data_IF_760481264667
#
_entry.id   IF_760481264667
#
_cell.length_a   1.000
_cell.length_b   1.000
_cell.length_c   1.000
_cell.angle_alpha   90.00
_cell.angle_beta   90.00
_cell.angle_gamma   90.00
#
_symmetry.space_group_name_H-M   'P 1'
#
loop_
_entity.id
_entity.type
_entity.pdbx_description
1 polymer ?
#
# COMPACT_ATOMS: atom_id res chain seq x y z
N UNK A 1 -34.39 0.36 -44.03
CA UNK A 1 -33.19 0.59 -43.51
C UNK A 1 -33.37 1.01 -42.35
N UNK A 2 -32.67 -0.24 -42.12
CA UNK A 2 -32.12 -0.20 -40.09
C UNK A 2 -30.86 0.62 -39.68
N UNK A 3 -31.26 1.57 -38.91
CA UNK A 3 -29.94 2.31 -37.99
C UNK A 3 -30.31 1.65 -36.54
N UNK A 4 -28.78 0.87 -36.79
CA UNK A 4 -28.43 0.43 -35.65
C UNK A 4 -27.59 1.64 -34.71
N UNK A 5 -28.17 2.27 -33.63
CA UNK A 5 -26.66 2.45 -32.99
C UNK A 5 -26.10 2.07 -32.10
N UNK A 6 -25.13 1.90 -32.58
CA UNK A 6 -23.82 1.38 -31.77
C UNK A 6 -24.31 2.53 -30.08
N UNK A 7 -24.33 2.07 -28.76
CA UNK A 7 -24.33 2.68 -28.04
C UNK A 7 -22.41 1.86 -27.68
N UNK A 8 -21.76 2.72 -27.64
CA UNK A 8 -20.47 2.65 -26.71
C UNK A 8 -20.38 2.72 -25.48
N UNK A 9 -20.02 1.15 -24.82
CA UNK A 9 -20.21 1.62 -23.73
C UNK A 9 -19.11 1.96 -22.79
N UNK A 10 -19.41 3.22 -22.31
CA UNK A 10 -18.33 3.94 -21.32
C UNK A 10 -18.16 3.58 -19.99
N UNK A 11 -18.47 2.22 -19.50
CA UNK A 11 -18.30 1.72 -18.33
C UNK A 11 -17.04 1.25 -18.18
N UNK A 12 -16.25 1.18 -18.77
CA UNK A 12 -14.51 0.47 -18.39
C UNK A 12 -13.90 1.49 -17.47
N UNK A 13 -14.20 2.62 -17.21
CA UNK A 13 -13.20 3.83 -16.69
C UNK A 13 -13.83 4.56 -15.13
N UNK A 14 -14.49 3.79 -14.60
CA UNK A 14 -15.45 4.05 -13.31
C UNK A 14 -15.10 3.40 -11.85
N UNK A 15 -14.25 1.87 -12.58
CA UNK A 15 -13.91 0.43 -11.71
C UNK A 15 -12.88 0.52 -10.96
N UNK A 16 -12.10 1.09 -11.50
CA UNK A 16 -10.94 1.13 -10.41
C UNK A 16 -10.44 1.66 -9.08
N UNK A 17 -11.69 2.61 -8.91
CA UNK A 17 -11.63 3.39 -7.79
C UNK A 17 -12.61 2.66 -6.68
N UNK A 18 -13.26 1.70 -6.95
CA UNK A 18 -14.34 0.87 -6.10
C UNK A 18 -13.48 -0.05 -5.15
N UNK A 19 -12.13 -0.41 -5.35
CA UNK A 19 -11.51 -1.85 -4.74
C UNK A 19 -11.41 -1.57 -3.58
N UNK A 20 -11.26 -0.36 -2.79
CA UNK A 20 -11.16 -0.24 -1.63
C UNK A 20 -11.63 0.35 -0.96
N UNK A 21 -13.03 0.21 -0.93
CA UNK A 21 -14.17 0.74 0.32
C UNK A 21 -14.16 0.09 1.59
N UNK A 22 -14.10 0.88 2.72
CA UNK A 22 -13.61 0.34 3.94
C UNK A 22 -14.90 -1.34 4.31
N UNK A 23 -15.70 -1.30 3.56
CA UNK A 23 -16.79 -2.14 4.13
C UNK A 23 -16.93 -3.63 3.35
N UNK A 24 -15.78 -3.85 2.23
CA UNK A 24 -15.40 -5.25 1.44
C UNK A 24 -14.44 -5.83 1.51
N UNK A 25 -13.18 -5.98 1.63
CA UNK A 25 -12.03 -5.91 1.97
C UNK A 25 -11.66 -6.01 3.29
N UNK A 26 -11.33 -7.17 3.49
CA UNK A 26 -9.98 -7.42 4.57
C UNK A 26 -9.44 -8.02 4.39
N UNK A 27 -8.17 -7.68 4.59
CA UNK A 27 -6.68 -7.52 4.68
C UNK A 27 -6.10 -7.78 5.94
N UNK A 28 -4.79 -8.31 5.24
CA UNK A 28 -3.56 -8.69 5.84
C UNK A 28 -2.25 -7.85 5.64
N UNK A 29 -1.05 -7.66 6.68
CA UNK A 29 0.01 -7.00 6.24
C UNK A 29 1.03 -7.84 7.17
N UNK A 30 2.34 -8.62 6.11
CA UNK A 30 3.42 -8.76 6.93
C UNK A 30 4.77 -8.52 5.97
N UNK A 31 5.06 -8.77 7.15
CA UNK A 31 7.18 -8.83 7.08
C UNK A 31 7.72 -10.14 6.98
N UNK A 32 6.92 -10.69 7.15
CA UNK A 32 7.46 -12.68 7.35
C UNK A 32 7.15 -13.17 5.98
N UNK A 33 8.47 -14.18 6.16
CA UNK A 33 7.67 -15.10 5.19
C UNK A 33 6.36 -15.78 4.86
N UNK A 34 6.19 -16.19 3.55
CA UNK A 34 4.57 -16.59 3.59
C UNK A 34 4.49 -18.10 2.61
N UNK A 35 3.72 -18.93 3.35
CA UNK A 35 3.48 -20.29 1.72
C UNK A 35 2.90 -19.84 1.93
N UNK A 36 2.43 -20.56 0.26
CA UNK A 36 1.14 -21.18 -0.14
C UNK A 36 -0.09 -21.94 0.39
N UNK A 37 0.52 -22.38 2.23
CA UNK A 37 -1.03 -22.65 2.69
C UNK A 37 -1.04 -21.56 3.88
N UNK A 38 -0.56 -20.63 3.83
CA UNK A 38 -0.47 -19.78 4.77
C UNK A 38 -1.26 -18.62 4.35
N UNK A 39 -1.32 -18.34 2.62
CA UNK A 39 -1.80 -17.64 2.18
C UNK A 39 -3.53 -18.00 1.64
N UNK A 40 -3.94 -19.50 1.58
CA UNK A 40 -4.84 -20.62 1.61
C UNK A 40 -5.38 -19.86 2.75
N UNK A 41 -4.92 -19.98 3.68
CA UNK A 41 -5.65 -20.14 5.08
C UNK A 41 -6.21 -18.43 5.56
N UNK A 42 -5.51 -17.53 5.15
CA UNK A 42 -5.83 -16.31 4.69
C UNK A 42 -7.25 -16.11 3.99
N UNK A 43 -7.51 -16.60 2.60
CA UNK A 43 -8.34 -16.73 1.90
C UNK A 43 -9.72 -17.25 2.49
N UNK A 44 -9.06 -18.61 2.98
CA UNK A 44 -10.59 -19.41 3.70
C UNK A 44 -11.14 -18.77 4.89
N UNK A 45 -10.42 -18.13 5.75
CA UNK A 45 -10.93 -16.85 6.96
C UNK A 45 -11.65 -15.70 6.05
N UNK A 46 -11.53 -15.02 4.89
CA UNK A 46 -12.35 -14.28 4.20
C UNK A 46 -11.22 -12.82 3.81
N UNK A 47 -9.85 -13.40 3.66
CA UNK A 47 -8.71 -12.51 3.83
C UNK A 47 -8.99 -12.33 2.12
N UNK A 48 -9.32 -11.40 1.54
CA UNK A 48 -9.05 -11.06 0.17
C UNK A 48 -8.34 -10.21 -0.16
N UNK A 49 -7.53 -9.80 0.43
CA UNK A 49 -6.34 -8.74 0.38
C UNK A 49 -5.55 -9.09 1.10
N UNK A 50 -4.04 -8.83 0.44
CA UNK A 50 -2.93 -8.83 1.14
C UNK A 50 -1.66 -7.88 0.96
N UNK A 51 -1.14 -7.55 1.67
CA UNK A 51 -0.02 -6.46 1.90
C UNK A 51 1.32 -7.25 2.30
N UNK A 52 2.70 -7.16 0.91
CA UNK A 52 3.64 -7.56 1.49
C UNK A 52 4.59 -6.64 1.28
N UNK A 53 5.63 -6.19 2.27
CA UNK A 53 6.91 -5.14 2.25
C UNK A 53 7.45 -5.86 0.86
N UNK A 54 8.43 -5.17 0.21
CA UNK A 54 8.77 -5.27 -0.75
C UNK A 54 10.07 -4.70 -1.20
N UNK A 55 9.89 -3.63 -0.46
CA UNK A 55 11.34 -2.57 -0.42
C UNK A 55 11.68 -2.16 1.13
N UNK A 56 12.90 -2.58 1.79
CA UNK A 56 12.84 -1.72 3.17
C UNK A 56 14.82 -1.65 3.21
N UNK A 57 14.75 -0.85 3.76
CA UNK A 57 16.58 -0.25 4.31
C UNK A 57 16.90 -0.17 3.19
N UNK A 58 16.28 0.65 1.87
CA UNK A 58 17.44 0.98 0.79
C UNK A 58 17.44 -0.65 0.17
N UNK A 59 16.95 -1.52 0.07
CA UNK A 59 17.11 -2.63 -0.99
C UNK A 59 15.66 -3.33 -1.17
N UNK A 60 15.64 -4.47 -2.08
CA UNK A 60 14.40 -5.17 -2.35
C UNK A 60 14.11 -6.03 -1.17
N UNK A 61 13.01 -5.87 -0.73
CA UNK A 61 12.70 -7.24 0.63
C UNK A 61 13.09 -8.36 -0.08
N UNK A 62 13.68 -9.22 0.49
CA UNK A 62 14.59 -10.80 -0.18
C UNK A 62 12.98 -11.67 -0.48
N UNK A 63 12.26 -11.62 0.74
CA UNK A 63 10.69 -12.03 0.61
C UNK A 63 9.75 -11.70 -0.33
N UNK A 64 10.11 -10.50 -1.55
CA UNK A 64 9.45 -9.78 -1.83
C UNK A 64 8.28 -10.64 -3.39
N UNK A 65 8.82 -11.34 -3.81
CA UNK A 65 8.50 -12.03 -4.63
C UNK A 65 7.86 -13.47 -4.29
N UNK A 66 8.42 -14.18 -3.48
CA UNK A 66 7.90 -15.40 -2.85
C UNK A 66 6.55 -15.23 -2.01
N UNK A 67 6.84 -14.09 -1.17
CA UNK A 67 5.16 -13.56 -0.60
C UNK A 67 4.09 -13.17 -1.62
N UNK A 68 4.26 -12.53 -2.80
CA UNK A 68 3.24 -12.54 -3.86
C UNK A 68 2.92 -13.34 -4.15
N UNK A 69 3.83 -13.98 -4.79
CA UNK A 69 3.34 -15.77 -5.43
C UNK A 69 2.63 -16.45 -4.57
N UNK A 70 3.32 -16.70 -3.08
CA UNK A 70 2.29 -17.48 -2.40
C UNK A 70 1.05 -16.57 -2.29
N UNK A 71 0.56 -15.56 -2.24
CA UNK A 71 -0.85 -14.97 -1.68
C UNK A 71 -1.53 -15.71 -3.19
N UNK A 72 -0.58 -15.54 -4.08
CA UNK A 72 -0.96 -15.57 -5.57
C UNK A 72 -1.32 -17.00 -5.69
N UNK A 73 -0.71 -18.04 -5.03
CA UNK A 73 -1.19 -19.55 -5.22
C UNK A 73 -2.32 -19.89 -4.62
N UNK A 74 -2.43 -18.80 -3.29
CA UNK A 74 -3.11 -19.53 -1.99
C UNK A 74 -4.66 -18.19 -2.44
N UNK A 75 -5.08 -18.20 -3.42
CA UNK A 75 -6.32 -17.50 -3.68
C UNK A 75 -6.13 -16.03 -3.46
N UNK A 76 -5.53 -15.02 -2.73
CA UNK A 76 -5.79 -13.99 -2.51
C UNK A 76 -5.93 -13.09 -3.81
N UNK A 77 -6.76 -12.38 -3.69
CA UNK A 77 -7.24 -11.61 -4.93
C UNK A 77 -6.58 -10.15 -5.26
N UNK A 78 -6.34 -9.34 -4.28
CA UNK A 78 -5.37 -8.55 -3.99
C UNK A 78 -3.67 -8.19 -3.22
N UNK A 79 -3.17 -8.09 -3.98
CA UNK A 79 -1.95 -8.71 -3.64
C UNK A 79 -1.04 -7.10 -3.65
N UNK A 80 -0.70 -6.41 -2.94
CA UNK A 80 -0.31 -4.99 -2.82
C UNK A 80 1.50 -5.07 -2.26
N UNK A 81 1.89 -4.30 -2.68
CA UNK A 81 3.44 -3.87 -2.02
C UNK A 81 3.56 -2.69 -1.18
N UNK A 82 4.32 -2.73 0.03
CA UNK A 82 4.77 -2.25 0.54
C UNK A 82 6.27 -1.60 1.01
N UNK A 83 6.68 -0.47 0.11
CA UNK A 83 7.82 0.58 0.12
C UNK A 83 7.91 1.59 1.35
N UNK A 84 9.25 0.63 2.39
CA UNK A 84 9.65 1.35 2.94
C UNK A 84 10.44 2.37 2.38
N UNK A 85 10.80 3.92 2.31
CA UNK A 85 11.47 4.21 1.60
C UNK A 85 12.57 4.64 2.55
N UNK A 86 14.04 4.92 1.81
CA UNK A 86 14.93 5.70 2.54
C UNK A 86 15.65 6.82 2.12
N UNK A 87 15.38 8.13 2.67
CA UNK A 87 15.87 9.40 2.66
C UNK A 87 17.19 9.19 1.76
N UNK A 88 18.44 8.62 2.17
CA UNK A 88 19.26 8.59 1.61
C UNK A 88 19.36 8.39 0.51
N UNK A 89 18.55 7.40 -0.25
CA UNK A 89 18.55 6.93 -1.70
C UNK A 89 17.80 7.88 -2.71
N UNK A 90 18.38 7.89 -3.81
CA UNK A 90 17.31 8.86 -4.73
C UNK A 90 15.94 8.00 -4.90
N UNK A 91 14.99 9.26 -4.93
CA UNK A 91 13.32 8.63 -4.59
C UNK A 91 12.94 7.80 -6.26
N UNK A 92 13.72 8.07 -7.50
CA UNK A 92 13.59 8.02 -8.44
C UNK A 92 14.14 6.24 -8.58
N UNK A 93 14.86 6.05 -7.84
CA UNK A 93 15.90 4.93 -7.98
C UNK A 93 15.38 3.92 -7.21
N UNK A 94 14.33 4.47 -5.94
CA UNK A 94 14.12 3.45 -5.39
C UNK A 94 12.61 2.39 -5.96
N UNK A 95 11.82 3.64 -6.38
CA UNK A 95 10.73 3.35 -7.38
C UNK A 95 11.53 2.52 -8.30
N UNK A 96 12.00 2.67 -9.35
CA UNK A 96 12.54 2.13 -10.12
C UNK A 96 12.52 0.52 -10.32
N UNK A 97 13.87 0.28 -8.99
CA UNK A 97 14.07 -1.06 -8.55
C UNK A 97 12.94 -1.87 -8.24
N UNK A 98 11.94 -1.31 -7.44
CA UNK A 98 10.80 -2.11 -7.03
C UNK A 98 9.93 -2.12 -8.15
N UNK A 99 9.68 -1.30 -9.02
CA UNK A 99 8.92 -1.58 -10.15
C UNK A 99 9.53 -2.97 -11.09
N UNK A 100 10.68 -2.55 -11.26
CA UNK A 100 11.00 -3.39 -12.11
C UNK A 100 11.29 -4.89 -11.75
N UNK A 101 11.67 -4.79 -10.66
CA UNK A 101 11.71 -6.46 -9.67
C UNK A 101 10.22 -6.86 -9.73
N UNK A 102 9.23 -5.89 -9.34
CA UNK A 102 7.83 -6.63 -9.34
C UNK A 102 7.28 -7.41 -10.59
N UNK A 103 7.33 -6.26 -11.90
CA UNK A 103 7.15 -6.83 -13.13
C UNK A 103 8.06 -7.62 -13.61
N UNK A 104 9.26 -8.07 -13.16
CA UNK A 104 9.93 -8.78 -14.11
C UNK A 104 9.98 -10.20 -13.29
N UNK A 105 10.31 -10.38 -11.64
CA UNK A 105 10.20 -11.13 -11.00
C UNK A 105 9.02 -11.90 -10.50
N UNK A 106 8.30 -10.90 -10.38
CA UNK A 106 6.85 -11.35 -9.55
C UNK A 106 6.15 -11.67 -10.70
N UNK A 107 5.86 -11.62 -11.93
CA UNK A 107 5.12 -12.25 -12.98
C UNK A 107 3.90 -12.11 -12.84
N UNK A 108 2.86 -11.03 -12.40
CA UNK A 108 1.84 -11.17 -12.59
C UNK A 108 1.33 -11.22 -10.77
N UNK A 109 1.92 -11.72 -9.83
CA UNK A 109 1.19 -11.66 -8.62
C UNK A 109 0.99 -10.37 -7.91
N UNK A 110 1.46 -9.51 -8.23
CA UNK A 110 1.24 -7.55 -8.12
C UNK A 110 0.58 -7.29 -8.60
N UNK A 111 -0.38 -6.65 -7.63
CA UNK A 111 -2.14 -6.77 -8.04
C UNK A 111 -1.58 -5.15 -8.62
N UNK A 112 -0.53 -4.31 -8.64
CA UNK A 112 -0.26 -2.95 -9.40
C UNK A 112 -0.14 -1.69 -8.50
N UNK A 113 -0.68 -1.70 -6.76
CA UNK A 113 -0.40 -0.77 -6.35
C UNK A 113 0.46 -0.47 -4.89
N UNK A 114 1.39 0.07 -5.24
CA UNK A 114 2.81 -0.23 -4.22
C UNK A 114 2.15 1.49 -3.11
N UNK A 115 2.50 0.60 -1.85
CA UNK A 115 1.93 2.00 -0.70
C UNK A 115 3.23 2.82 -0.07
N UNK A 116 3.02 3.45 0.30
CA UNK A 116 4.65 4.05 0.34
C UNK A 116 4.07 4.64 2.22
N UNK A 117 5.51 3.89 3.02
CA UNK A 117 5.17 3.88 4.02
C UNK A 117 5.82 5.56 4.35
N UNK A 118 4.50 6.50 4.77
CA UNK A 118 5.49 7.50 5.60
C UNK A 118 4.79 7.36 7.16
N UNK A 119 5.33 6.56 7.80
CA UNK A 119 5.52 6.41 9.81
C UNK A 119 6.61 7.00 10.09
N UNK A 120 6.46 7.66 11.34
CA UNK A 120 7.78 8.36 11.78
C UNK A 120 8.78 7.12 12.40
N UNK A 121 9.45 6.32 11.72
CA UNK A 121 10.56 5.50 11.89
C UNK A 121 11.61 5.76 11.43
N UNK A 122 12.87 5.71 12.12
CA UNK A 122 14.32 5.92 12.60
C UNK A 122 14.52 5.39 10.67
N UNK A 123 15.27 6.47 10.00
CA UNK A 123 16.02 5.94 8.54
C UNK A 123 14.96 6.24 7.15
N UNK A 124 13.54 6.48 7.40
CA UNK A 124 12.81 6.20 6.51
C UNK A 124 12.72 7.74 5.89
N UNK A 125 12.53 8.90 6.74
CA UNK A 125 13.06 10.37 6.35
C UNK A 125 13.61 11.11 7.43
N UNK A 126 13.69 12.05 7.03
CA UNK A 126 14.87 13.30 7.43
C UNK A 126 13.88 13.81 8.68
N UNK A 127 14.55 14.50 9.50
CA UNK A 127 14.06 14.84 10.60
C UNK A 127 13.89 16.90 10.78
N UNK A 128 13.96 17.20 9.24
CA UNK A 128 13.30 18.36 7.99
C UNK A 128 12.14 18.00 7.26
N UNK A 129 10.63 18.96 7.79
CA UNK A 129 9.88 18.24 7.28
C UNK A 129 9.87 18.71 5.78
N UNK A 130 10.18 20.38 5.49
CA UNK A 130 10.41 20.34 4.06
C UNK A 130 10.98 19.84 3.46
N UNK A 131 12.49 18.89 3.96
CA UNK A 131 12.89 18.27 2.95
C UNK A 131 11.96 16.99 2.87
N UNK A 132 11.40 16.27 3.60
CA UNK A 132 10.33 14.91 3.56
C UNK A 132 9.24 15.17 2.53
N UNK A 133 8.86 16.49 2.98
CA UNK A 133 7.28 17.35 1.71
C UNK A 133 8.56 16.69 0.39
N UNK A 134 9.75 17.02 -0.08
CA UNK A 134 10.44 17.16 -1.31
C UNK A 134 10.38 15.78 -1.72
N UNK A 135 11.34 15.03 -0.74
CA UNK A 135 11.82 13.54 -0.93
C UNK A 135 9.88 12.61 -1.46
N UNK A 136 8.98 12.85 -0.52
CA UNK A 136 7.90 12.35 -0.41
C UNK A 136 7.02 12.74 -1.98
N UNK A 137 7.21 14.32 -2.69
CA UNK A 137 6.48 14.57 -4.07
C UNK A 137 7.90 14.28 -5.16
N UNK A 138 8.98 13.84 -4.98
CA UNK A 138 9.59 13.34 -6.06
C UNK A 138 9.48 11.39 -5.79
N UNK A 139 9.32 10.62 -4.95
CA UNK A 139 8.57 9.23 -4.82
C UNK A 139 7.36 8.91 -5.53
N UNK A 140 6.30 10.31 -5.46
CA UNK A 140 5.00 10.03 -6.18
C UNK A 140 5.10 10.48 -7.79
N UNK A 141 6.21 11.74 -7.79
CA UNK A 141 6.33 11.51 -9.31
C UNK A 141 7.00 10.83 -10.22
N UNK A 142 7.65 9.63 -9.07
CA UNK A 142 8.82 8.51 -9.74
C UNK A 142 7.38 7.68 -10.25
N UNK A 143 5.88 7.30 -9.48
CA UNK A 143 4.86 6.17 -9.30
C UNK A 143 4.31 6.83 -10.50
N UNK A 144 4.42 8.38 -10.60
CA UNK A 144 3.44 8.33 -11.85
C UNK A 144 4.43 8.33 -13.67
N UNK A 145 5.77 8.45 -13.52
CA UNK A 145 6.40 8.35 -14.39
C UNK A 145 6.77 6.35 -14.76
N UNK A 146 6.66 5.41 -13.69
CA UNK A 146 6.02 4.63 -14.01
C UNK A 146 4.94 3.86 -14.22
N UNK A 147 3.97 4.67 -14.45
CA UNK A 147 2.89 4.50 -14.47
C UNK A 147 1.92 3.40 -13.81
N UNK A 148 2.53 3.61 -12.30
CA UNK A 148 1.81 2.97 -11.27
C UNK A 148 0.61 3.27 -10.02
N UNK A 149 -0.38 2.70 -9.58
CA UNK A 149 -0.82 3.10 -8.35
C UNK A 149 -0.08 3.33 -7.17
N UNK A 150 0.08 4.82 -6.69
CA UNK A 150 0.71 4.52 -5.13
C UNK A 150 -0.23 5.48 -4.35
N UNK A 151 0.06 4.83 -2.95
CA UNK A 151 -0.95 5.22 -1.50
C UNK A 151 0.05 5.30 -0.70
N UNK A 152 -0.78 6.23 -0.01
CA UNK A 152 0.43 6.44 1.45
C UNK A 152 -0.14 5.22 2.90
N UNK A 153 0.73 5.03 3.27
CA UNK A 153 0.74 4.10 4.68
C UNK A 153 0.98 5.43 5.77
N UNK A 154 0.10 5.61 6.88
CA UNK A 154 0.90 6.64 7.72
C UNK A 154 -0.93 6.56 8.75
N UNK A 155 -0.12 7.29 9.91
CA UNK A 155 -1.28 8.08 10.62
C UNK A 155 -1.16 9.66 11.05
N UNK A 156 -2.21 10.15 11.39
CA UNK A 156 -2.09 11.90 11.93
C UNK A 156 -1.05 12.23 12.42
N UNK A 157 -0.67 11.33 13.54
CA UNK A 157 0.96 11.87 14.62
C UNK A 157 1.99 11.34 13.67
N UNK A 158 2.40 10.68 12.86
CA UNK A 158 3.29 10.28 12.17
C UNK A 158 3.07 11.80 10.97
N UNK A 159 2.16 11.82 10.35
CA UNK A 159 1.79 12.36 9.15
C UNK A 159 2.43 13.96 9.96
N UNK A 160 1.93 14.43 10.50
CA UNK A 160 2.23 15.98 11.21
C UNK A 160 3.95 16.03 11.72
N UNK A 161 3.97 14.44 12.11
CA UNK A 161 5.94 15.01 12.80
C UNK A 161 6.56 15.00 11.32
N UNK A 162 6.43 14.05 10.47
CA UNK A 162 7.50 13.90 9.26
C UNK A 162 7.09 15.30 8.21
N UNK A 163 5.72 15.30 7.77
CA UNK A 163 5.49 16.53 6.73
C UNK A 163 4.77 17.89 7.41
N UNK A 164 4.44 17.75 8.55
CA UNK A 164 3.64 19.07 9.12
C UNK A 164 2.02 19.09 8.98
N UNK A 165 1.70 19.38 9.65
CA UNK A 165 -0.03 19.84 9.74
C UNK A 165 -0.68 20.11 9.12
N UNK A 166 -0.27 21.09 8.21
CA UNK A 166 -0.99 21.59 7.21
C UNK A 166 -0.52 21.26 5.86
N UNK A 167 0.24 20.07 5.50
CA UNK A 167 0.75 19.89 3.73
C UNK A 167 -0.10 18.62 3.45
N UNK A 168 -0.38 18.93 2.14
CA UNK A 168 -1.78 17.97 1.74
C UNK A 168 -1.02 17.72 0.38
N UNK A 169 0.41 17.68 0.08
CA UNK A 169 0.71 17.25 -1.44
C UNK A 169 0.66 16.02 -1.57
N UNK A 170 -0.23 14.95 -0.80
CA UNK A 170 -0.78 13.68 -1.63
C UNK A 170 -2.03 13.49 -1.11
N UNK A 171 -2.61 14.42 -1.07
CA UNK A 171 -4.26 14.45 -0.55
C UNK A 171 -5.08 13.36 -1.68
N UNK A 172 -4.22 13.89 -2.98
CA UNK A 172 -5.54 12.89 -4.18
C UNK A 172 -4.63 11.52 -4.31
N UNK A 173 -3.65 11.05 -3.26
CA UNK A 173 -3.40 9.45 -3.20
C UNK A 173 -4.24 8.81 -2.15
N UNK A 174 -4.57 7.56 -2.50
CA UNK A 174 -5.31 6.58 -1.43
C UNK A 174 -4.21 6.83 0.08
N UNK A 175 -5.28 6.58 1.24
CA UNK A 175 -5.01 6.65 2.24
C UNK A 175 -4.99 5.07 2.90
N UNK A 176 -3.77 4.55 3.26
CA UNK A 176 -4.14 3.34 4.12
C UNK A 176 -3.50 3.86 5.51
N UNK A 177 -4.96 3.90 6.38
CA UNK A 177 -4.80 4.52 7.30
C UNK A 177 -3.85 3.70 8.37
N UNK A 178 -3.36 4.34 9.25
CA UNK A 178 -3.17 3.47 10.73
C UNK A 178 -3.69 3.81 11.28
N UNK A 179 -4.52 2.93 12.27
CA UNK A 179 -5.59 3.41 13.27
C UNK A 179 -4.86 3.38 14.67
N UNK A 180 -4.67 4.46 15.15
CA UNK A 180 -4.26 4.23 17.14
C UNK A 180 -5.28 3.82 17.89
N UNK A 181 -5.78 3.63 17.48
CA UNK A 181 -6.92 3.04 18.94
C UNK A 181 -7.44 1.37 18.41
N UNK A 182 -6.26 0.73 17.44
CA UNK A 182 -6.04 -0.55 17.29
C UNK A 182 -7.60 -1.03 17.36
N UNK A 183 -8.90 -0.57 16.62
CA UNK A 183 -9.95 -1.21 16.06
C UNK A 183 -9.87 -1.23 14.81
N UNK A 184 -10.77 -2.53 13.97
CA UNK A 184 -11.09 -2.46 13.02
C UNK A 184 -12.15 -1.47 12.35
N UNK A 185 -12.18 -0.25 12.31
CA UNK A 185 -12.90 0.50 11.70
C UNK A 185 -12.26 1.82 11.34
N UNK A 186 -13.30 3.17 11.21
CA UNK A 186 -12.53 4.37 11.01
C UNK A 186 -13.37 5.45 11.86
N UNK A 187 -13.90 5.02 13.14
CA UNK A 187 -14.28 5.71 14.22
C UNK A 187 -13.49 6.85 14.32
N UNK A 188 -12.12 6.66 14.33
CA UNK A 188 -11.42 7.62 15.53
C UNK A 188 -10.59 8.38 13.74
N UNK A 189 -10.88 8.38 12.64
CA UNK A 189 -10.19 8.80 11.71
C UNK A 189 -10.63 10.26 11.62
N UNK A 190 -9.74 11.45 12.14
CA UNK A 190 -10.03 12.56 11.92
C UNK A 190 -9.43 12.62 10.49
N UNK A 191 -9.56 13.98 9.73
CA UNK A 191 -9.08 14.62 8.59
C UNK A 191 -7.64 15.19 8.70
N UNK A 192 -6.91 14.89 8.21
CA UNK A 192 -5.49 15.40 7.88
C UNK A 192 -4.86 15.52 6.64
N UNK A 193 -3.94 15.64 6.73
CA UNK A 193 -2.66 15.75 5.33
C UNK A 193 -3.68 16.25 3.87
N UNK A 194 -5.35 16.71 3.84
CA UNK A 194 -6.21 17.15 3.04
C UNK A 194 -7.00 15.83 2.96
N UNK A 195 -6.04 14.75 3.41
CA UNK A 195 -7.38 13.45 3.37
C UNK A 195 -8.53 13.74 4.37
N UNK A 196 -10.24 13.58 3.81
CA UNK A 196 -10.96 13.76 4.59
C UNK A 196 -11.72 12.11 4.88
N UNK A 197 -11.48 11.34 3.69
CA UNK A 197 -12.08 9.60 4.38
C UNK A 197 -10.41 8.95 4.00
N UNK A 198 -10.64 7.75 4.60
CA UNK A 198 -9.23 6.88 4.63
C UNK A 198 -9.50 5.53 3.25
N UNK A 199 -9.05 5.10 2.27
CA UNK A 199 -9.17 4.05 1.72
C UNK A 199 -9.03 3.08 1.72
N UNK A 200 -8.12 2.60 2.59
CA UNK A 200 -7.72 1.56 3.64
C UNK A 200 -7.59 1.85 4.97
N UNK A 201 -7.75 0.91 5.48
CA UNK A 201 -8.06 0.51 7.19
C UNK A 201 -6.39 -0.34 7.50
N UNK A 202 -5.40 0.17 8.27
CA UNK A 202 -4.71 -0.74 9.47
C UNK A 202 -4.69 -0.94 10.86
N UNK A 203 -4.69 -2.12 11.23
CA UNK A 203 -5.14 -2.06 12.48
C UNK A 203 -3.31 -2.67 12.75
N UNK A 204 -2.74 -2.06 13.67
CA UNK A 204 -1.26 -2.83 14.23
C UNK A 204 -1.83 -4.12 15.39
N UNK A 205 -1.50 -4.86 14.89
CA UNK A 205 -1.65 -5.99 16.09
C UNK A 205 -0.04 -6.52 16.92
N UNK A 206 -0.46 -6.15 17.76
CA UNK A 206 0.96 -6.61 18.43
C UNK A 206 1.25 -7.73 18.46
N UNK A 207 3.02 -8.14 18.61
CA UNK A 207 3.42 -9.25 17.90
C UNK A 207 2.83 -10.32 18.37
N UNK A 208 2.40 -11.09 19.55
CA UNK A 208 1.44 -12.18 20.04
C UNK A 208 0.40 -12.66 18.79
N UNK A 209 0.08 -11.80 18.04
CA UNK A 209 -1.07 -12.53 17.30
C UNK A 209 -0.30 -13.30 16.13
N UNK A 210 -0.17 -14.59 16.40
CA UNK A 210 -0.21 -15.26 15.15
C UNK A 210 -1.33 -15.56 14.28
N UNK A 211 -1.89 -15.52 13.02
CA UNK A 211 -3.05 -15.93 12.46
C UNK A 211 -2.15 -16.92 11.39
N UNK A 212 -2.81 -17.69 10.87
CA UNK A 212 -2.59 -18.87 9.64
C UNK A 212 -0.96 -18.99 9.91
N UNK A 213 -0.17 -19.37 11.30
CA UNK A 213 0.90 -19.44 11.33
C UNK A 213 1.90 -18.52 11.11
N UNK A 214 1.24 -16.93 10.70
CA UNK A 214 2.26 -16.13 10.40
C UNK A 214 1.96 -15.02 11.19
N UNK A 215 3.09 -14.10 11.83
CA UNK A 215 3.07 -13.21 12.07
C UNK A 215 2.74 -11.80 11.08
N UNK A 216 1.14 -11.49 11.51
CA UNK A 216 0.26 -10.03 10.90
C UNK A 216 0.40 -8.36 11.69
N UNK A 217 0.86 -7.86 10.76
CA UNK A 217 0.15 -6.43 11.52
C UNK A 217 -0.91 -5.71 11.34
#
# INVERSE_FOLDING_TARGET
MLRGTFAASLLALVNAQAYYTADNYTGAYTTAPLSVSDALCFQQNGYNSAISRVFYDGHLDINECDNLNALMGGGVMYRDGLLQPSYKLSPRNQIEATVSSLRTNCQGAWSGTLWLDATATDYTFSTIQVDNQYFLQQLLMACDEFDITCGIYTNMADWTTLMGSTYKGAQNRRLWYLSPDGNANFNDFVSFGGWTVASVWGKTYNAANSFCGVTIQ
#
